data_IF_275918270737
#
_entry.id   IF_275918270737
#
_cell.length_a   1.000
_cell.length_b   1.000
_cell.length_c   1.000
_cell.angle_alpha   90.00
_cell.angle_beta   90.00
_cell.angle_gamma   90.00
#
_symmetry.space_group_name_H-M   'P 1'
#
loop_
_entity.id
_entity.type
_entity.pdbx_description
1 polymer ?
#
# COMPACT_ATOMS: atom_id res chain seq x y z
N UNK A 1 -10.00 74.94 -66.34
CA UNK A 1 -10.53 73.32 -65.79
C UNK A 1 -11.60 72.83 -65.82
N UNK A 2 -11.78 71.50 -66.40
CA UNK A 2 -12.60 71.52 -66.93
C UNK A 2 -13.64 70.30 -67.19
N UNK A 3 -14.90 69.28 -66.27
CA UNK A 3 -15.72 68.96 -66.90
C UNK A 3 -15.46 67.19 -67.49
N UNK A 4 -15.40 66.77 -67.20
CA UNK A 4 -16.57 65.14 -67.59
C UNK A 4 -16.16 64.03 -68.86
N UNK A 5 -16.60 62.95 -68.45
CA UNK A 5 -16.90 61.91 -68.86
C UNK A 5 -15.97 61.08 -69.87
N UNK A 6 -16.34 59.71 -69.72
CA UNK A 6 -16.01 58.64 -70.40
C UNK A 6 -15.50 57.82 -71.50
N UNK A 7 -15.22 56.39 -70.88
CA UNK A 7 -15.10 54.95 -71.55
C UNK A 7 -13.88 54.55 -72.31
N UNK A 8 -14.36 53.52 -72.21
CA UNK A 8 -13.89 51.63 -73.02
C UNK A 8 -12.32 51.46 -73.70
N UNK A 9 -12.94 50.28 -74.12
CA UNK A 9 -12.11 49.09 -74.68
C UNK A 9 -10.29 48.48 -74.11
N UNK A 10 -10.31 48.05 -73.71
CA UNK A 10 -9.10 47.21 -73.59
C UNK A 10 -8.90 45.66 -74.10
N UNK A 11 -8.52 45.01 -75.30
CA UNK A 11 -8.23 43.61 -75.78
C UNK A 11 -7.09 42.98 -75.93
N UNK A 12 -7.54 41.73 -76.04
CA UNK A 12 -6.90 40.72 -75.83
C UNK A 12 -5.10 40.42 -75.09
N UNK A 13 -4.95 39.43 -74.48
CA UNK A 13 -4.61 38.16 -74.70
C UNK A 13 -4.06 37.01 -73.82
N UNK A 14 -3.79 35.98 -73.53
CA UNK A 14 -2.92 35.05 -74.69
C UNK A 14 -2.72 33.65 -74.89
N UNK A 15 -3.40 32.59 -75.53
CA UNK A 15 -3.78 31.37 -76.02
C UNK A 15 -3.81 30.43 -74.53
N UNK A 16 -4.04 29.24 -74.62
CA UNK A 16 -3.30 28.22 -75.97
C UNK A 16 -4.36 26.80 -75.51
N UNK A 17 -4.87 25.95 -76.68
CA UNK A 17 -5.06 24.70 -76.97
C UNK A 17 -5.70 23.65 -76.11
N UNK A 18 -6.80 22.98 -76.43
CA UNK A 18 -6.56 21.03 -76.31
C UNK A 18 -7.25 20.79 -77.62
N UNK A 19 -7.03 19.78 -77.91
CA UNK A 19 -7.56 18.55 -79.06
C UNK A 19 -8.66 18.11 -78.38
N UNK A 20 -10.44 17.95 -79.23
CA UNK A 20 -11.59 16.94 -79.12
C UNK A 20 -10.97 15.81 -78.69
N UNK A 21 -11.74 15.34 -77.40
CA UNK A 21 -12.04 13.87 -77.58
C UNK A 21 -13.54 14.42 -78.02
N UNK A 22 -14.25 12.75 -78.54
CA UNK A 22 -15.60 12.79 -79.08
C UNK A 22 -15.93 11.65 -77.59
N UNK A 23 -16.72 12.44 -76.95
CA UNK A 23 -18.06 11.88 -76.06
C UNK A 23 -18.45 9.92 -76.50
N UNK A 24 -18.17 9.69 -74.80
CA UNK A 24 -19.44 9.23 -74.45
C UNK A 24 -20.06 10.01 -73.13
N UNK A 25 -21.35 9.57 -73.14
CA UNK A 25 -22.38 10.48 -72.35
C UNK A 25 -22.54 10.22 -70.80
N UNK A 26 -21.97 10.93 -70.37
CA UNK A 26 -22.65 11.22 -68.64
C UNK A 26 -23.05 12.67 -68.31
N UNK A 27 -24.20 12.99 -67.87
CA UNK A 27 -25.16 14.08 -67.54
C UNK A 27 -25.07 15.42 -66.64
N UNK A 28 -24.83 16.54 -67.46
CA UNK A 28 -24.28 17.52 -66.60
C UNK A 28 -25.76 17.90 -65.85
N UNK A 29 -25.80 17.23 -64.49
CA UNK A 29 -26.75 17.52 -63.30
C UNK A 29 -25.65 18.64 -62.83
N UNK A 30 -26.91 19.80 -62.68
CA UNK A 30 -26.17 21.29 -62.13
C UNK A 30 -26.07 21.21 -60.33
N UNK A 31 -24.82 20.76 -59.90
CA UNK A 31 -24.64 20.38 -58.94
C UNK A 31 -23.92 21.54 -58.47
N UNK A 32 -24.39 21.80 -57.12
CA UNK A 32 -23.89 22.75 -56.29
C UNK A 32 -22.79 22.94 -55.83
N UNK A 33 -21.99 23.99 -55.90
CA UNK A 33 -20.70 24.36 -55.37
C UNK A 33 -20.50 23.51 -54.12
N UNK A 34 -21.25 22.92 -53.33
CA UNK A 34 -21.00 22.08 -52.15
C UNK A 34 -20.94 20.63 -52.77
N UNK A 35 -21.76 20.45 -53.80
CA UNK A 35 -22.14 18.95 -53.85
C UNK A 35 -21.19 18.54 -54.43
N UNK A 36 -20.23 19.59 -55.63
CA UNK A 36 -19.62 19.10 -56.48
C UNK A 36 -17.93 18.13 -56.03
N UNK A 37 -17.96 19.34 -54.59
CA UNK A 37 -17.08 19.57 -53.22
C UNK A 37 -17.11 17.53 -53.00
N UNK A 38 -18.30 17.58 -52.38
CA UNK A 38 -18.46 16.29 -51.69
C UNK A 38 -18.39 14.87 -52.96
N UNK A 39 -18.99 15.31 -54.00
CA UNK A 39 -18.41 14.11 -55.25
C UNK A 39 -16.77 13.87 -55.39
N UNK A 40 -16.23 15.13 -55.42
CA UNK A 40 -14.54 15.06 -55.04
C UNK A 40 -13.64 14.75 -54.47
N UNK A 41 -14.81 14.59 -52.78
CA UNK A 41 -13.91 13.53 -51.70
C UNK A 41 -14.67 12.14 -51.77
N UNK A 42 -15.64 12.03 -52.43
CA UNK A 42 -15.98 10.65 -52.82
C UNK A 42 -15.07 9.66 -53.58
N UNK A 43 -14.74 10.56 -54.89
CA UNK A 43 -13.63 10.46 -55.63
C UNK A 43 -12.04 9.94 -54.70
N UNK A 44 -11.84 10.47 -54.12
CA UNK A 44 -10.54 10.69 -53.05
C UNK A 44 -10.69 9.29 -52.47
N UNK A 45 -11.84 9.12 -51.83
CA UNK A 45 -12.24 7.77 -51.10
C UNK A 45 -11.54 6.83 -51.66
N UNK A 46 -12.49 6.87 -52.44
CA UNK A 46 -12.32 5.57 -54.03
C UNK A 46 -10.69 5.43 -54.47
N UNK A 47 -9.60 6.20 -54.04
CA UNK A 47 -8.91 6.65 -54.59
C UNK A 47 -7.78 5.92 -53.79
N UNK A 48 -8.00 6.41 -52.18
CA UNK A 48 -7.41 5.76 -51.22
C UNK A 48 -7.45 4.64 -51.28
N UNK A 49 -8.85 4.30 -50.79
CA UNK A 49 -8.84 2.54 -50.83
C UNK A 49 -8.43 1.80 -51.58
N UNK A 50 -7.78 2.17 -52.77
CA UNK A 50 -6.79 1.23 -54.08
C UNK A 50 -5.50 1.70 -54.06
N UNK A 51 -4.85 2.16 -53.08
CA UNK A 51 -3.31 3.02 -53.12
C UNK A 51 -3.08 1.40 -52.36
N UNK A 52 -2.32 1.29 -52.94
CA UNK A 52 -1.48 -0.42 -51.72
C UNK A 52 -0.12 0.44 -51.51
N UNK A 53 0.18 1.81 -51.75
CA UNK A 53 1.39 1.83 -51.28
C UNK A 53 1.47 2.81 -50.08
N UNK A 54 2.06 2.29 -48.87
CA UNK A 54 1.58 2.91 -47.88
C UNK A 54 2.19 4.64 -47.58
N UNK A 55 3.35 4.93 -48.17
CA UNK A 55 3.94 6.06 -48.14
C UNK A 55 3.54 7.00 -49.14
N UNK A 56 2.78 6.28 -50.07
CA UNK A 56 1.77 7.35 -51.21
C UNK A 56 0.62 7.39 -50.42
N UNK A 57 -0.24 6.42 -49.69
CA UNK A 57 -1.33 5.92 -48.88
C UNK A 57 -1.40 7.43 -48.14
N UNK A 58 -0.26 7.39 -47.11
CA UNK A 58 -0.29 8.36 -46.06
C UNK A 58 -0.06 9.54 -45.87
N UNK A 59 0.85 10.06 -47.50
CA UNK A 59 0.50 11.47 -48.01
C UNK A 59 -0.51 11.98 -47.76
N UNK A 60 -1.28 11.11 -48.91
CA UNK A 60 -2.42 11.63 -49.70
C UNK A 60 -3.56 11.35 -48.59
N UNK A 61 -3.39 10.27 -47.89
CA UNK A 61 -4.37 10.58 -46.71
C UNK A 61 -4.67 11.39 -45.73
N UNK A 62 -3.50 12.22 -44.97
CA UNK A 62 -3.25 13.49 -44.50
C UNK A 62 -3.64 14.85 -45.60
N UNK A 63 -3.43 14.85 -46.60
CA UNK A 63 -3.74 16.10 -47.40
C UNK A 63 -5.30 16.01 -47.34
N UNK A 64 -5.78 15.10 -47.75
CA UNK A 64 -7.51 14.37 -47.63
C UNK A 64 -8.00 14.71 -46.63
N UNK A 65 -7.75 14.38 -45.13
CA UNK A 65 -8.20 14.80 -43.72
C UNK A 65 -8.00 16.25 -43.73
N UNK A 66 -6.89 17.03 -44.00
CA UNK A 66 -6.79 18.52 -44.24
C UNK A 66 -8.18 19.35 -44.33
N UNK A 67 -8.21 19.08 -46.17
CA UNK A 67 -8.95 19.23 -46.42
C UNK A 67 -10.64 19.13 -46.34
N UNK A 68 -10.89 18.24 -45.66
CA UNK A 68 -12.01 17.47 -45.51
C UNK A 68 -12.29 18.25 -44.09
N UNK A 69 -11.51 18.35 -42.79
CA UNK A 69 -11.50 19.14 -41.61
C UNK A 69 -11.78 20.84 -41.75
N UNK A 70 -11.00 21.30 -43.27
CA UNK A 70 -11.55 22.66 -43.83
C UNK A 70 -12.91 22.86 -44.13
N UNK A 71 -13.67 22.06 -45.01
CA UNK A 71 -14.71 21.40 -45.53
C UNK A 71 -16.05 21.71 -44.45
N UNK A 72 -15.52 20.87 -43.24
CA UNK A 72 -16.49 20.12 -42.49
C UNK A 72 -17.01 21.77 -41.82
N UNK A 73 -15.65 22.23 -41.30
CA UNK A 73 -15.37 23.52 -40.65
C UNK A 73 -16.21 24.81 -40.98
N UNK A 74 -15.89 24.69 -42.40
CA UNK A 74 -17.01 25.79 -43.37
C UNK A 74 -18.37 25.58 -43.23
N UNK A 75 -18.89 24.44 -43.59
CA UNK A 75 -19.96 23.80 -43.15
C UNK A 75 -21.20 23.70 -41.91
N UNK A 76 -19.94 23.99 -40.77
CA UNK A 76 -20.66 23.97 -39.48
C UNK A 76 -21.34 22.31 -39.13
N UNK A 77 -21.63 21.55 -40.01
CA UNK A 77 -22.55 20.55 -39.64
C UNK A 77 -21.56 19.48 -39.85
N UNK A 78 -21.60 18.05 -39.91
CA UNK A 78 -21.03 16.67 -40.54
C UNK A 78 -21.05 16.36 -41.96
N UNK A 79 -20.00 15.93 -42.59
CA UNK A 79 -20.54 15.97 -43.85
C UNK A 79 -20.48 14.45 -44.20
N UNK A 80 -21.46 14.09 -44.46
CA UNK A 80 -21.96 12.54 -45.16
C UNK A 80 -21.44 12.21 -46.30
N UNK A 81 -19.95 11.23 -45.77
CA UNK A 81 -19.33 10.79 -47.46
C UNK A 81 -19.58 9.42 -47.83
N UNK A 82 -19.92 9.14 -48.92
CA UNK A 82 -19.79 7.47 -48.75
C UNK A 82 -18.28 7.00 -48.82
N UNK A 83 -17.83 5.96 -47.86
CA UNK A 83 -16.88 5.10 -47.48
C UNK A 83 -15.93 5.96 -47.04
N UNK A 84 -16.52 6.58 -46.53
CA UNK A 84 -15.38 7.46 -45.45
C UNK A 84 -15.07 6.48 -44.47
N UNK A 85 -15.97 5.34 -44.07
CA UNK A 85 -16.35 4.45 -42.99
C UNK A 85 -15.12 3.87 -43.20
N UNK A 86 -15.37 2.84 -44.63
CA UNK A 86 -14.37 2.14 -44.77
C UNK A 86 -13.20 2.43 -44.79
N UNK A 87 -12.64 3.76 -45.32
CA UNK A 87 -11.34 4.52 -45.78
C UNK A 87 -11.00 4.70 -43.88
N UNK A 88 -11.65 4.69 -43.14
CA UNK A 88 -11.18 4.86 -41.79
C UNK A 88 -10.71 3.54 -41.04
N UNK A 89 -11.73 2.08 -41.67
CA UNK A 89 -10.90 0.96 -41.20
C UNK A 89 -9.90 0.63 -41.87
N UNK A 90 -9.19 0.82 -42.61
CA UNK A 90 -7.95 0.84 -43.48
C UNK A 90 -6.75 1.59 -42.89
N UNK A 91 -6.65 2.86 -42.24
CA UNK A 91 -5.81 3.58 -41.72
C UNK A 91 -4.67 3.54 -40.38
N UNK A 92 -4.01 1.99 -40.31
CA UNK A 92 -3.09 1.91 -39.50
C UNK A 92 -2.36 2.56 -38.55
N UNK A 93 -1.84 3.99 -39.31
CA UNK A 93 -0.62 4.81 -39.42
C UNK A 93 -1.35 5.59 -37.92
N UNK A 94 -1.00 5.34 -36.75
CA UNK A 94 -0.86 6.49 -35.70
C UNK A 94 -1.00 7.89 -35.57
N UNK A 95 -0.20 8.26 -36.68
CA UNK A 95 -0.73 10.22 -37.18
C UNK A 95 -1.59 10.45 -37.14
N UNK A 96 -2.28 9.06 -38.59
CA UNK A 96 -3.40 9.36 -39.58
C UNK A 96 -4.18 9.28 -38.48
N UNK A 97 -4.84 8.17 -37.48
CA UNK A 97 -5.58 8.24 -36.50
C UNK A 97 -5.80 8.86 -35.68
N UNK A 98 -5.12 9.74 -35.22
CA UNK A 98 -5.22 11.33 -34.50
C UNK A 98 -5.63 12.23 -35.64
N UNK A 99 -5.94 12.12 -36.27
CA UNK A 99 -6.60 12.99 -37.48
C UNK A 99 -7.60 12.86 -37.69
N UNK A 100 -8.43 11.51 -37.87
CA UNK A 100 -9.74 10.91 -37.30
C UNK A 100 -10.34 11.11 -36.03
N UNK A 101 -9.76 11.17 -35.06
CA UNK A 101 -10.48 11.58 -33.64
C UNK A 101 -10.42 13.11 -33.74
N UNK A 102 -9.66 13.71 -34.15
CA UNK A 102 -9.46 15.02 -34.22
C UNK A 102 -10.65 15.42 -35.46
N UNK A 103 -11.10 14.67 -36.33
CA UNK A 103 -12.38 15.22 -36.98
C UNK A 103 -13.81 14.29 -36.33
N UNK A 104 -13.66 13.91 -35.52
CA UNK A 104 -14.97 13.35 -35.04
C UNK A 104 -15.60 14.14 -34.15
N UNK A 105 -14.00 14.39 -33.32
CA UNK A 105 -14.23 15.69 -32.22
C UNK A 105 -14.69 16.74 -32.42
N UNK A 106 -14.89 17.52 -33.54
CA UNK A 106 -15.25 18.50 -34.01
C UNK A 106 -16.89 18.54 -34.12
N UNK A 107 -17.30 17.14 -34.06
CA UNK A 107 -19.03 17.46 -33.57
C UNK A 107 -19.47 16.54 -32.35
N UNK A 108 -18.62 16.17 -31.56
CA UNK A 108 -18.57 15.84 -30.51
C UNK A 108 -19.38 16.82 -29.05
N UNK A 109 -20.29 16.69 -29.07
CA UNK A 109 -20.90 17.92 -27.68
C UNK A 109 -22.06 17.99 -27.74
N UNK A 110 -22.62 17.46 -26.26
CA UNK A 110 -23.83 17.84 -25.72
C UNK A 110 -24.61 16.27 -25.95
N UNK A 111 -25.50 15.67 -24.99
CA UNK A 111 -26.47 15.16 -24.40
C UNK A 111 -26.83 13.80 -25.32
N UNK A 112 -26.05 12.84 -24.49
CA UNK A 112 -27.23 11.79 -23.52
C UNK A 112 -28.66 10.78 -24.50
N UNK A 113 -27.30 9.90 -25.08
CA UNK A 113 -27.83 8.55 -25.35
C UNK A 113 -27.10 7.18 -25.19
N UNK A 114 -27.38 6.93 -23.78
CA UNK A 114 -26.78 5.30 -24.06
C UNK A 114 -27.48 4.00 -24.90
N UNK A 115 -26.66 4.51 -26.41
CA UNK A 115 -27.07 3.06 -27.16
C UNK A 115 -25.44 2.77 -28.23
N UNK A 116 -25.21 1.45 -27.74
CA UNK A 116 -24.79 0.75 -28.79
C UNK A 116 -23.25 1.52 -29.42
N UNK A 117 -22.59 2.22 -28.74
CA UNK A 117 -21.09 2.35 -29.79
C UNK A 117 -20.51 0.75 -29.34
N UNK A 118 -20.54 -0.05 -30.49
CA UNK A 118 -19.46 -1.38 -30.50
C UNK A 118 -18.09 -0.98 -29.85
N UNK A 119 -18.11 -1.05 -28.67
CA UNK A 119 -16.60 -1.04 -28.21
C UNK A 119 -15.61 -2.49 -29.08
N UNK A 120 -14.78 -2.15 -30.46
CA UNK A 120 -14.21 -2.45 -30.77
C UNK A 120 -13.20 -3.11 -30.64
N UNK A 121 -12.70 -3.81 -29.11
CA UNK A 121 -12.03 -4.57 -28.37
C UNK A 121 -11.27 -5.18 -28.93
N UNK A 122 -10.82 -4.77 -30.80
CA UNK A 122 -9.39 -5.59 -31.05
C UNK A 122 -8.75 -5.31 -29.83
N UNK A 123 -7.77 -6.19 -29.39
CA UNK A 123 -6.80 -6.82 -28.58
C UNK A 123 -5.41 -5.90 -29.49
N UNK A 124 -5.49 -4.82 -29.77
CA UNK A 124 -4.34 -4.46 -29.94
C UNK A 124 -3.87 -4.24 -29.05
N UNK A 125 -2.15 -4.41 -28.70
CA UNK A 125 -1.54 -4.47 -27.69
C UNK A 125 -1.00 -2.83 -27.60
N UNK A 126 -1.81 -2.22 -27.05
CA UNK A 126 -1.17 -0.92 -26.78
C UNK A 126 -0.27 -1.28 -25.50
N UNK A 127 1.11 -1.33 -25.82
CA UNK A 127 2.28 -0.70 -25.28
C UNK A 127 2.44 0.48 -24.71
N UNK A 128 1.89 0.70 -23.27
CA UNK A 128 2.01 1.92 -22.89
C UNK A 128 3.00 2.41 -23.01
N UNK A 129 3.66 3.77 -22.89
CA UNK A 129 4.78 4.22 -22.79
C UNK A 129 5.30 3.76 -21.23
N UNK A 130 6.38 2.25 -21.04
CA UNK A 130 6.55 1.78 -20.27
C UNK A 130 7.91 3.03 -19.82
N UNK A 131 7.01 3.65 -18.33
CA UNK A 131 7.89 4.83 -17.77
C UNK A 131 9.07 4.50 -17.34
N UNK A 132 10.14 4.62 -17.68
CA UNK A 132 11.30 4.12 -16.69
C UNK A 132 11.31 4.40 -15.33
N UNK A 133 12.37 3.39 -14.55
CA UNK A 133 11.86 3.73 -12.99
C UNK A 133 12.27 4.98 -12.70
N UNK A 134 13.13 6.09 -13.19
CA UNK A 134 13.65 7.23 -12.60
C UNK A 134 12.87 8.05 -13.24
N UNK A 135 11.70 7.92 -14.41
CA UNK A 135 9.76 8.85 -14.73
C UNK A 135 9.31 8.38 -13.48
N UNK A 136 9.42 7.29 -13.07
CA UNK A 136 8.26 6.97 -11.76
C UNK A 136 8.56 7.41 -10.61
N UNK A 137 10.07 7.73 -10.37
CA UNK A 137 10.46 7.75 -8.77
C UNK A 137 10.58 9.22 -8.70
N UNK A 138 9.87 10.16 -9.96
CA UNK A 138 9.99 11.37 -9.98
C UNK A 138 8.25 12.08 -9.40
N UNK A 139 7.41 10.75 -9.78
CA UNK A 139 5.88 11.34 -9.70
C UNK A 139 5.94 11.80 -8.15
N UNK A 140 5.17 13.02 -7.76
CA UNK A 140 4.71 13.84 -6.58
C UNK A 140 3.88 12.78 -5.88
N UNK A 141 3.07 12.43 -6.26
CA UNK A 141 1.91 11.84 -5.75
C UNK A 141 2.56 10.09 -5.18
N UNK A 142 2.57 9.46 -3.78
CA UNK A 142 3.51 8.45 -3.29
C UNK A 142 2.29 7.31 -3.64
N UNK A 143 0.81 7.98 -3.82
CA UNK A 143 -0.21 6.38 -3.70
C UNK A 143 -0.08 6.36 -5.20
N UNK A 144 0.19 7.24 -6.86
CA UNK A 144 0.56 6.88 -8.04
C UNK A 144 2.00 6.32 -8.08
N UNK A 145 3.01 6.33 -7.27
CA UNK A 145 3.72 6.08 -7.63
C UNK A 145 4.20 4.83 -7.23
N UNK A 146 2.99 4.44 -5.69
CA UNK A 146 3.16 3.02 -5.53
C UNK A 146 2.54 1.81 -7.00
N UNK A 147 1.20 2.77 -7.36
CA UNK A 147 0.47 2.15 -8.26
C UNK A 147 1.55 1.89 -9.63
N UNK A 148 2.26 2.89 -9.84
CA UNK A 148 2.80 2.48 -11.34
C UNK A 148 4.36 1.53 -11.26
N UNK A 149 4.79 1.60 -10.15
CA UNK A 149 5.97 0.65 -9.35
C UNK A 149 5.34 -0.72 -9.24
N UNK A 150 4.07 -1.18 -8.84
CA UNK A 150 3.40 -2.19 -8.72
C UNK A 150 3.06 -2.85 -10.21
N UNK A 151 2.60 -1.91 -10.87
CA UNK A 151 2.65 -3.00 -12.70
C UNK A 151 4.23 -3.23 -12.59
N UNK A 152 5.46 -2.48 -12.56
CA UNK A 152 6.70 -2.76 -13.11
C UNK A 152 7.28 -3.73 -11.67
N UNK A 153 6.50 -4.29 -11.11
CA UNK A 153 6.72 -5.20 -9.86
C UNK A 153 7.67 -6.68 -10.37
N UNK A 154 7.53 -7.18 -11.38
CA UNK A 154 8.76 -8.06 -11.83
C UNK A 154 10.23 -7.30 -11.79
N UNK A 155 10.23 -5.91 -12.73
CA UNK A 155 11.66 -5.65 -12.56
C UNK A 155 12.28 -5.08 -10.87
N UNK A 156 13.14 -6.27 -10.59
CA UNK A 156 14.11 -6.64 -9.38
C UNK A 156 14.38 -4.34 -9.12
N UNK A 157 14.32 -3.34 -9.97
CA UNK A 157 14.81 -2.52 -9.66
C UNK A 157 13.85 -1.94 -8.82
N UNK A 158 12.43 -1.72 -8.90
CA UNK A 158 11.23 -1.31 -8.29
C UNK A 158 11.19 -1.67 -7.28
N UNK A 159 11.76 -2.45 -6.60
CA UNK A 159 11.82 -3.46 -5.26
C UNK A 159 12.32 -2.01 -3.84
N UNK A 160 13.42 -1.81 -4.04
CA UNK A 160 13.91 -0.85 -3.19
C UNK A 160 12.98 -0.21 -3.20
N UNK A 161 12.64 1.02 -4.36
CA UNK A 161 11.07 2.04 -3.85
C UNK A 161 10.45 1.65 -3.23
N UNK A 162 9.60 0.54 -3.59
CA UNK A 162 8.22 -0.29 -3.01
C UNK A 162 8.61 -0.50 -1.72
N UNK A 163 10.13 -1.01 -1.04
CA UNK A 163 9.90 -1.48 0.25
C UNK A 163 9.77 -0.20 1.39
N UNK A 164 10.42 1.02 0.73
CA UNK A 164 11.12 2.44 1.16
C UNK A 164 9.41 2.72 1.54
N UNK A 165 8.69 2.72 0.08
CA UNK A 165 7.08 3.16 0.01
C UNK A 165 6.19 2.97 0.78
N UNK A 166 5.86 1.04 0.85
CA UNK A 166 5.25 0.40 1.94
C UNK A 166 5.40 0.44 3.20
N UNK A 167 6.65 0.04 3.83
CA UNK A 167 7.31 0.45 5.11
C UNK A 167 6.41 1.98 5.02
N UNK A 168 6.82 3.38 4.50
CA UNK A 168 6.62 4.30 5.20
C UNK A 168 4.46 4.41 5.00
N UNK A 169 4.32 4.10 4.57
CA UNK A 169 2.96 4.04 4.28
C UNK A 169 2.22 2.76 5.05
N UNK A 170 2.77 2.02 5.87
CA UNK A 170 2.54 0.89 6.99
C UNK A 170 2.07 -0.01 6.05
N UNK A 171 1.92 -0.40 4.45
CA UNK A 171 1.58 -1.58 3.62
C UNK A 171 2.24 -2.62 3.78
N UNK A 172 2.16 -3.15 5.01
CA UNK A 172 2.46 -4.44 5.58
C UNK A 172 2.42 -5.52 4.84
N UNK A 173 1.15 -5.69 4.60
CA UNK A 173 0.90 -7.20 4.06
C UNK A 173 1.57 -7.10 2.82
N UNK A 174 1.95 -6.21 1.57
CA UNK A 174 2.39 -5.94 0.43
C UNK A 174 3.70 -5.71 1.03
N UNK A 175 4.56 -5.71 2.12
CA UNK A 175 5.95 -5.89 2.46
C UNK A 175 6.43 -7.58 2.68
N UNK A 176 5.02 -8.06 3.08
CA UNK A 176 4.93 -9.41 3.28
C UNK A 176 5.01 -10.48 1.41
N UNK A 177 3.93 -9.85 0.63
CA UNK A 177 3.82 -9.78 -0.48
C UNK A 177 5.79 -9.85 -1.42
N UNK A 178 6.06 -8.98 -0.98
CA UNK A 178 7.47 -8.58 -1.81
C UNK A 178 8.26 -9.52 -0.91
N UNK A 179 8.74 -10.29 0.44
CA UNK A 179 9.48 -10.96 0.47
C UNK A 179 9.14 -12.32 -0.04
N UNK A 180 7.53 -12.82 0.12
CA UNK A 180 7.61 -13.89 -0.80
C UNK A 180 8.17 -13.89 -2.33
N UNK A 181 8.30 -12.85 -2.98
CA UNK A 181 8.52 -12.46 -4.19
C UNK A 181 10.41 -12.86 -4.29
N UNK A 182 11.35 -12.09 -2.99
CA UNK A 182 12.41 -12.34 -2.66
C UNK A 182 13.25 -13.75 -2.13
N UNK A 183 12.22 -14.90 -2.30
CA UNK A 183 12.49 -16.06 -2.44
C UNK A 183 13.61 -16.72 -3.69
N UNK A 184 14.66 -17.40 -3.53
CA UNK A 184 15.60 -17.80 -4.10
C UNK A 184 16.76 -16.55 -4.51
N UNK A 185 16.04 -15.12 -4.57
CA UNK A 185 17.41 -14.17 -5.28
C UNK A 185 18.23 -13.96 -3.96
N UNK A 186 19.41 -13.82 -4.48
CA UNK A 186 20.84 -13.26 -3.93
C UNK A 186 21.33 -12.26 -4.46
N UNK A 187 20.84 -11.20 -4.84
CA UNK A 187 21.27 -10.11 -5.50
C UNK A 187 21.24 -9.00 -4.05
N UNK A 188 22.24 -8.12 -4.44
CA UNK A 188 22.47 -7.19 -3.42
C UNK A 188 21.16 -6.55 -2.79
N UNK A 189 19.98 -6.21 -3.93
CA UNK A 189 19.59 -5.22 -3.39
C UNK A 189 18.13 -6.16 -2.48
N UNK A 190 18.12 -7.44 -2.78
CA UNK A 190 17.25 -8.35 -2.54
C UNK A 190 17.80 -8.73 -0.83
N UNK A 191 19.16 -8.89 -0.49
CA UNK A 191 20.09 -9.11 0.64
C UNK A 191 19.85 -8.10 1.31
N UNK A 192 19.69 -6.92 1.07
CA UNK A 192 19.48 -5.89 1.89
C UNK A 192 18.21 -5.59 2.16
N UNK A 193 17.03 -6.06 1.53
CA UNK A 193 15.60 -5.68 1.79
C UNK A 193 15.58 -7.09 3.08
N UNK A 194 16.16 -8.35 2.89
CA UNK A 194 16.27 -9.06 3.88
C UNK A 194 16.13 -9.38 5.20
N UNK A 195 18.09 -8.53 4.90
CA UNK A 195 18.56 -7.96 6.55
C UNK A 195 17.49 -6.61 7.27
N UNK A 196 16.88 -6.01 6.38
CA UNK A 196 16.70 -4.99 7.28
C UNK A 196 15.02 -5.63 7.40
N UNK A 197 14.36 -6.57 6.65
CA UNK A 197 12.89 -6.92 7.08
C UNK A 197 12.78 -7.39 8.56
N UNK A 198 13.48 -7.91 9.40
CA UNK A 198 13.49 -8.63 10.81
C UNK A 198 12.84 -7.61 11.44
N UNK A 199 13.35 -6.27 11.53
CA UNK A 199 12.13 -5.38 12.22
C UNK A 199 11.40 -4.78 12.28
N UNK A 200 10.68 -5.47 10.59
CA UNK A 200 9.34 -5.18 10.25
C UNK A 200 8.46 -6.70 10.52
N UNK A 201 9.48 -7.60 10.19
CA UNK A 201 9.16 -8.85 10.61
C UNK A 201 8.30 -9.06 12.54
N UNK A 202 9.75 -8.02 13.33
CA UNK A 202 9.16 -7.95 14.43
C UNK A 202 7.90 -7.04 14.63
N UNK A 203 7.21 -5.74 14.08
CA UNK A 203 6.40 -5.38 14.12
C UNK A 203 4.95 -5.94 13.85
N UNK A 204 5.18 -6.38 12.72
CA UNK A 204 4.21 -8.22 12.14
C UNK A 204 3.68 -8.85 13.27
N UNK A 205 4.81 -9.32 13.89
CA UNK A 205 4.26 -10.43 14.90
C UNK A 205 3.14 -9.49 15.94
N UNK A 206 3.58 -8.16 16.52
CA UNK A 206 2.65 -7.94 17.26
C UNK A 206 1.01 -7.19 16.57
N UNK A 207 0.88 -6.92 15.32
CA UNK A 207 -0.05 -6.20 14.76
C UNK A 207 -0.85 -7.55 14.70
N UNK A 208 -2.33 -6.94 14.94
CA UNK A 208 -3.52 -7.82 15.11
C UNK A 208 -3.99 -8.45 13.46
N UNK A 209 -3.64 -7.73 12.51
CA UNK A 209 -4.30 -7.79 11.22
C UNK A 209 -3.63 -8.65 10.30
N UNK A 210 -2.30 -9.33 11.05
CA UNK A 210 -1.60 -9.96 9.90
C UNK A 210 -1.97 -11.85 10.03
N UNK A 211 -1.88 -11.87 8.83
CA UNK A 211 -1.91 -13.86 9.03
C UNK A 211 -0.70 -14.36 9.46
N UNK A 212 -0.95 -14.51 10.52
CA UNK A 212 -0.11 -15.11 11.21
C UNK A 212 0.62 -16.88 10.79
N UNK A 213 -0.23 -17.31 10.04
CA UNK A 213 0.00 -18.56 8.98
C UNK A 213 1.06 -18.39 7.79
N UNK A 214 0.86 -17.06 7.44
CA UNK A 214 1.76 -16.60 6.28
C UNK A 214 3.12 -16.21 6.62
N UNK A 215 2.86 -15.10 8.15
CA UNK A 215 4.17 -14.93 8.73
C UNK A 215 5.13 -16.11 9.19
N UNK A 216 4.38 -17.07 9.46
CA UNK A 216 5.26 -18.30 10.10
C UNK A 216 5.89 -18.73 9.02
N UNK A 217 5.31 -19.07 7.91
CA UNK A 217 6.29 -19.96 6.72
C UNK A 217 7.44 -18.63 6.49
N UNK A 218 6.90 -17.28 5.82
CA UNK A 218 8.26 -16.52 5.93
C UNK A 218 9.35 -16.26 6.87
N UNK A 219 9.13 -16.47 7.95
CA UNK A 219 9.86 -16.48 9.23
C UNK A 219 10.55 -18.15 9.10
N UNK A 220 9.83 -18.87 8.49
CA UNK A 220 10.92 -20.42 8.21
C UNK A 220 11.69 -20.03 7.02
N UNK A 221 11.09 -19.69 5.74
CA UNK A 221 12.12 -19.86 4.53
C UNK A 221 13.06 -18.79 5.32
N UNK A 222 13.30 -17.27 5.69
CA UNK A 222 14.54 -17.22 6.37
C UNK A 222 15.61 -17.32 7.30
N UNK A 223 15.02 -18.46 7.99
CA UNK A 223 15.99 -19.12 8.87
C UNK A 223 15.43 -18.14 10.34
N UNK A 224 14.53 -17.61 10.51
CA UNK A 224 13.88 -16.95 12.03
C UNK A 224 13.97 -17.52 12.53
N UNK A 225 14.94 -18.42 13.31
CA UNK A 225 14.49 -19.22 14.65
C UNK A 225 13.19 -18.59 15.63
N UNK A 226 13.97 -17.92 16.25
CA UNK A 226 13.16 -17.15 16.94
C UNK A 226 12.29 -16.59 17.11
N UNK A 227 11.98 -16.21 15.98
CA UNK A 227 10.30 -15.47 15.42
C UNK A 227 9.78 -16.23 14.84
N UNK A 228 10.15 -17.92 14.80
CA UNK A 228 9.31 -18.87 14.37
C UNK A 228 9.07 -19.05 15.81
N UNK A 229 9.43 -19.51 16.17
CA UNK A 229 9.69 -20.23 17.82
C UNK A 229 8.18 -19.07 18.77
N UNK A 230 8.58 -18.02 18.79
CA UNK A 230 7.40 -16.81 19.14
C UNK A 230 6.39 -17.30 18.75
N UNK A 231 6.06 -16.85 17.06
CA UNK A 231 4.74 -17.53 17.01
C UNK A 231 4.39 -18.45 17.13
N UNK A 232 4.68 -19.81 16.91
CA UNK A 232 4.61 -20.58 17.26
C UNK A 232 4.20 -21.26 19.16
N UNK A 233 4.30 -20.40 19.63
CA UNK A 233 4.26 -20.48 21.03
C UNK A 233 3.15 -19.36 21.66
N UNK A 234 3.27 -18.02 20.77
CA UNK A 234 2.39 -17.15 21.15
C UNK A 234 1.11 -17.11 20.48
N UNK A 235 0.60 -17.44 19.25
CA UNK A 235 -0.32 -17.09 18.02
C UNK A 235 -0.58 -18.56 18.00
N UNK A 236 -0.06 -19.70 17.64
CA UNK A 236 -0.64 -21.08 17.30
C UNK A 236 -0.82 -21.66 18.90
N UNK A 237 -0.24 -21.36 20.00
CA UNK A 237 -0.39 -21.83 21.84
C UNK A 237 0.59 -23.60 21.21
N UNK A 238 1.41 -23.75 20.13
CA UNK A 238 2.51 -24.98 20.47
C UNK A 238 3.42 -24.39 20.88
N UNK A 239 3.93 -25.97 21.07
CA UNK A 239 4.91 -26.59 22.41
C UNK A 239 5.77 -27.25 21.75
N UNK A 240 6.45 -26.90 20.98
CA UNK A 240 7.66 -27.73 19.96
C UNK A 240 9.27 -27.70 21.09
N UNK A 241 9.86 -28.25 20.38
CA UNK A 241 11.35 -28.27 21.13
C UNK A 241 11.92 -26.66 20.59
N UNK A 242 12.33 -26.35 21.20
CA UNK A 242 12.84 -24.92 21.75
C UNK A 242 14.25 -25.16 21.53
N UNK A 243 15.15 -23.61 21.09
CA UNK A 243 16.27 -23.94 20.64
C UNK A 243 16.59 -22.33 22.00
N UNK A 244 15.59 -21.49 21.34
CA UNK A 244 16.20 -20.21 22.28
C UNK A 244 16.00 -20.08 23.36
N UNK A 245 16.97 -19.71 24.15
CA UNK A 245 17.18 -19.77 25.54
C UNK A 245 16.41 -18.60 26.03
N UNK A 246 15.81 -17.87 25.34
CA UNK A 246 15.34 -16.43 25.58
C UNK A 246 13.53 -17.49 25.82
N UNK A 247 12.96 -18.65 24.99
CA UNK A 247 11.88 -19.13 25.09
C UNK A 247 11.91 -20.36 25.92
N UNK A 248 13.12 -20.73 25.97
CA UNK A 248 13.15 -22.14 27.05
C UNK A 248 12.37 -22.15 28.24
N UNK A 249 12.47 -20.50 28.87
CA UNK A 249 11.49 -20.19 30.21
C UNK A 249 9.79 -20.22 29.69
N UNK A 250 9.59 -19.51 29.74
CA UNK A 250 8.42 -19.09 28.27
C UNK A 250 7.25 -20.76 28.63
N UNK A 251 8.39 -21.67 27.65
CA UNK A 251 7.65 -22.52 27.47
C UNK A 251 7.40 -23.67 29.09
N UNK A 252 8.72 -23.90 29.94
CA UNK A 252 8.97 -24.27 31.24
C UNK A 252 7.21 -23.64 31.91
N UNK A 253 7.24 -21.99 31.88
CA UNK A 253 6.27 -21.22 33.07
C UNK A 253 4.48 -22.10 31.89
N UNK A 254 4.46 -21.61 30.56
CA UNK A 254 3.04 -22.86 29.88
C UNK A 254 3.12 -24.14 30.49
N UNK A 255 3.71 -25.04 30.90
CA UNK A 255 3.81 -26.49 31.51
C UNK A 255 3.93 -26.55 32.81
N UNK A 256 3.78 -25.37 34.02
CA UNK A 256 3.76 -25.65 34.70
C UNK A 256 5.16 -26.08 35.39
N UNK A 257 6.21 -26.11 34.97
CA UNK A 257 7.92 -26.33 35.66
C UNK A 257 8.56 -25.10 35.74
N UNK A 258 7.65 -24.50 37.07
CA UNK A 258 8.29 -23.19 37.33
C UNK A 258 9.54 -23.50 37.65
N UNK A 259 10.39 -24.37 38.62
CA UNK A 259 11.58 -24.04 38.85
C UNK A 259 12.45 -24.44 37.71
N UNK A 260 12.50 -25.17 36.38
CA UNK A 260 12.89 -24.87 35.46
C UNK A 260 13.02 -23.65 34.80
N UNK A 261 11.49 -23.08 34.86
CA UNK A 261 11.79 -21.57 34.16
C UNK A 261 12.97 -20.89 34.84
N UNK A 262 12.73 -21.05 35.92
CA UNK A 262 13.85 -19.89 36.91
C UNK A 262 15.03 -20.27 37.10
N UNK A 263 15.43 -21.64 36.75
CA UNK A 263 16.70 -22.00 36.38
C UNK A 263 17.14 -21.78 35.21
N UNK A 264 16.52 -21.46 34.16
CA UNK A 264 16.36 -20.67 32.79
C UNK A 264 16.47 -18.51 32.58
N UNK A 265 15.69 -18.59 33.44
CA UNK A 265 16.04 -16.80 33.16
C UNK A 265 17.43 -16.28 32.90
N UNK A 266 17.94 -15.70 32.17
CA UNK A 266 18.97 -15.05 32.30
C UNK A 266 18.84 -14.08 31.54
N UNK A 267 19.03 -12.50 32.75
CA UNK A 267 18.25 -11.75 32.73
C UNK A 267 19.26 -10.51 31.33
N UNK A 268 20.10 -11.09 31.07
CA UNK A 268 21.07 -10.61 30.20
C UNK A 268 20.39 -10.18 28.67
N UNK A 269 19.41 -11.25 28.83
CA UNK A 269 18.45 -11.19 27.19
C UNK A 269 17.37 -10.15 27.33
N UNK A 270 16.86 -9.28 28.20
CA UNK A 270 15.69 -8.33 28.35
C UNK A 270 16.29 -6.95 27.83
N UNK A 271 15.41 -6.98 26.72
CA UNK A 271 15.95 -6.23 25.89
C UNK A 271 14.26 -4.54 26.28
N UNK A 272 14.85 -3.36 26.52
CA UNK A 272 13.81 -2.53 26.97
C UNK A 272 12.82 -2.03 25.54
N UNK A 273 12.99 -1.88 24.59
CA UNK A 273 12.24 -2.20 23.29
C UNK A 273 11.16 -3.15 23.92
N UNK A 274 9.72 -1.98 24.30
CA UNK A 274 8.69 -2.61 24.30
C UNK A 274 8.18 -3.12 23.42
N UNK A 275 8.54 -3.44 21.82
CA UNK A 275 8.12 -4.35 20.89
C UNK A 275 8.89 -4.99 20.12
N UNK A 276 9.58 -5.77 21.63
CA UNK A 276 10.83 -6.70 21.22
C UNK A 276 10.02 -7.90 21.94
N UNK A 277 10.60 -9.12 21.00
CA UNK A 277 9.98 -10.56 21.74
C UNK A 277 10.38 -10.70 23.20
N UNK A 278 11.62 -10.23 23.38
CA UNK A 278 12.25 -10.22 24.85
C UNK A 278 11.75 -9.91 25.60
N UNK A 279 11.17 -8.36 25.64
CA UNK A 279 9.90 -7.65 26.28
C UNK A 279 8.90 -8.29 26.64
N UNK A 280 8.78 -9.20 25.67
CA UNK A 280 7.47 -10.11 25.78
C UNK A 280 7.08 -11.25 26.50
N UNK A 281 8.41 -11.93 26.47
CA UNK A 281 8.85 -13.10 26.79
C UNK A 281 9.52 -13.08 28.34
N UNK A 282 9.84 -11.69 28.90
CA UNK A 282 9.91 -11.63 30.10
C UNK A 282 8.55 -10.77 30.89
N UNK A 283 7.71 -10.45 30.50
CA UNK A 283 6.68 -10.06 30.49
C UNK A 283 5.60 -10.63 30.88
N UNK A 284 5.40 -12.26 29.79
CA UNK A 284 4.79 -12.82 30.11
C UNK A 284 4.89 -14.06 31.66
N UNK A 285 6.31 -14.06 31.62
CA UNK A 285 7.56 -15.09 32.74
C UNK A 285 6.87 -14.15 33.78
N UNK A 286 7.30 -13.17 34.04
CA UNK A 286 6.81 -12.53 35.45
C UNK A 286 5.34 -12.68 36.04
N UNK A 287 4.61 -12.36 35.10
CA UNK A 287 2.88 -12.05 35.15
C UNK A 287 2.66 -13.70 35.78
N UNK A 288 2.95 -14.91 35.25
CA UNK A 288 2.88 -15.81 35.32
C UNK A 288 3.33 -16.66 36.45
N UNK A 289 4.53 -16.21 36.81
CA UNK A 289 5.54 -16.59 38.29
C UNK A 289 4.68 -15.93 39.22
N UNK A 290 4.41 -14.70 39.64
CA UNK A 290 3.31 -14.11 40.39
C UNK A 290 2.25 -14.81 40.97
N UNK A 291 1.87 -15.10 39.58
CA UNK A 291 0.52 -16.02 40.27
C UNK A 291 0.32 -17.49 39.99
N UNK A 292 1.44 -18.10 40.34
CA UNK A 292 1.62 -19.18 40.68
C UNK A 292 2.61 -19.38 41.61
N UNK A 293 2.66 -17.87 42.77
CA UNK A 293 3.28 -17.69 44.11
C UNK A 293 5.05 -17.73 44.15
N UNK A 294 5.49 -17.48 43.08
CA UNK A 294 7.25 -17.19 43.10
C UNK A 294 7.21 -15.97 42.90
N UNK A 295 7.07 -15.40 44.04
CA UNK A 295 6.86 -13.76 44.39
C UNK A 295 8.24 -13.30 43.84
N UNK A 296 9.36 -13.78 44.51
CA UNK A 296 10.60 -13.37 44.40
C UNK A 296 11.22 -13.13 42.92
N UNK A 297 11.56 -14.55 42.53
CA UNK A 297 11.51 -14.99 41.25
C UNK A 297 11.19 -13.78 39.94
N UNK A 298 9.19 -13.70 39.97
CA UNK A 298 8.61 -12.51 40.08
C UNK A 298 9.29 -10.96 39.65
N UNK A 299 9.16 -11.24 41.31
CA UNK A 299 9.82 -9.22 41.74
C UNK A 299 11.19 -8.98 40.41
N UNK A 300 12.16 -10.01 41.16
CA UNK A 300 13.54 -9.97 40.19
C UNK A 300 13.27 -9.54 38.61
N UNK A 301 12.42 -10.02 37.78
CA UNK A 301 12.05 -9.67 36.46
C UNK A 301 11.36 -8.57 36.94
N UNK A 302 10.41 -7.83 37.45
CA UNK A 302 9.69 -7.06 37.45
C UNK A 302 10.74 -5.66 37.30
N UNK A 303 11.87 -5.82 38.23
CA UNK A 303 12.47 -4.49 38.75
C UNK A 303 14.01 -4.42 37.28
N UNK A 304 13.53 -5.47 35.99
CA UNK A 304 14.06 -4.99 34.68
C UNK A 304 13.60 -4.15 34.52
N UNK A 305 12.47 -3.73 34.58
CA UNK A 305 11.36 -2.82 33.65
C UNK A 305 11.70 -1.82 34.06
N UNK A 306 11.24 -0.41 33.61
CA UNK A 306 11.57 1.16 34.01
C UNK A 306 10.40 1.22 34.95
N UNK A 307 10.50 2.06 35.93
CA UNK A 307 9.89 1.96 37.13
C UNK A 307 8.21 1.96 36.89
N UNK A 308 7.75 3.06 36.68
CA UNK A 308 5.99 2.89 36.58
C UNK A 308 5.54 1.47 35.51
N UNK A 309 6.51 0.89 34.31
CA UNK A 309 5.92 -0.21 34.25
C UNK A 309 5.97 -1.45 35.36
N UNK A 310 4.69 -2.13 35.74
CA UNK A 310 4.46 -2.82 36.97
C UNK A 310 4.61 -2.25 38.21
N UNK A 311 4.40 -0.99 38.09
CA UNK A 311 4.60 -0.83 39.78
C UNK A 311 3.51 -0.99 40.52
N UNK A 312 2.64 -1.54 40.19
CA UNK A 312 1.27 -2.01 41.14
C UNK A 312 2.05 -3.88 41.55
N UNK A 313 2.42 -4.39 40.70
CA UNK A 313 3.36 -5.42 41.13
C UNK A 313 4.25 -5.44 41.32
N UNK A 314 5.02 -4.41 41.65
CA UNK A 314 6.92 -4.39 42.13
C UNK A 314 6.28 -3.71 43.60
N UNK A 315 5.69 -3.16 43.61
CA UNK A 315 5.26 -2.44 45.07
C UNK A 315 4.41 -4.02 46.30
N UNK A 316 3.42 -4.71 45.17
CA UNK A 316 2.97 -6.10 46.27
C UNK A 316 4.15 -6.64 46.23
N UNK A 317 4.91 -6.78 45.93
CA UNK A 317 6.16 -8.01 45.73
C UNK A 317 7.21 -7.29 47.00
N UNK A 318 7.27 -6.18 46.62
CA UNK A 318 8.00 -5.15 47.77
C UNK A 318 7.41 -5.16 48.92
N UNK A 319 5.97 -5.36 49.15
CA UNK A 319 5.07 -5.84 50.66
C UNK A 319 4.75 -7.19 50.92
N UNK A 320 5.35 -8.31 50.08
CA UNK A 320 5.01 -9.51 50.54
C UNK A 320 6.79 -10.42 50.35
N UNK A 321 7.76 -9.82 50.00
CA UNK A 321 9.00 -9.99 50.65
C UNK A 321 9.81 -8.85 51.43
N UNK A 322 8.70 -7.86 51.82
CA UNK A 322 9.42 -6.81 53.26
C UNK A 322 10.99 -6.08 52.42
N UNK A 323 11.04 -6.06 51.22
CA UNK A 323 11.66 -5.82 50.41
C UNK A 323 11.23 -4.06 49.96
N UNK A 324 11.33 -2.94 51.14
CA UNK A 324 11.40 -1.39 51.04
C UNK A 324 12.38 -0.45 50.69
N UNK A 325 13.73 -1.46 50.19
CA UNK A 325 14.41 -0.47 49.95
C UNK A 325 14.58 -0.06 48.48
N UNK A 326 13.77 -0.22 48.15
CA UNK A 326 13.17 0.35 46.35
C UNK A 326 12.89 1.83 46.42
N UNK A 327 13.41 2.37 45.47
CA UNK A 327 12.61 4.19 45.19
C UNK A 327 10.71 4.06 44.98
N UNK A 328 10.54 3.38 44.29
CA UNK A 328 9.23 3.20 43.37
C UNK A 328 8.31 2.55 44.98
N UNK A 329 8.74 2.48 45.93
CA UNK A 329 8.12 2.01 47.07
C UNK A 329 8.37 3.36 47.95
N UNK A 330 9.51 3.86 48.04
CA UNK A 330 10.15 4.84 49.36
C UNK A 330 9.57 5.78 49.02
N UNK A 331 9.26 6.34 47.62
CA UNK A 331 8.86 7.75 47.09
C UNK A 331 7.56 7.83 46.44
N UNK A 332 7.03 6.48 46.28
CA UNK A 332 5.66 6.56 45.14
C UNK A 332 4.84 6.19 46.39
N UNK A 333 4.90 4.44 46.66
CA UNK A 333 4.16 3.83 47.54
C UNK A 333 3.88 4.85 48.88
N UNK A 334 4.84 5.10 49.91
CA UNK A 334 4.64 5.73 51.40
C UNK A 334 4.63 6.57 51.57
N UNK A 335 5.11 8.08 50.36
CA UNK A 335 4.24 9.43 50.05
C UNK A 335 2.78 9.07 49.93
N UNK A 336 1.80 8.27 49.18
CA UNK A 336 0.74 8.09 48.93
C UNK A 336 -0.40 7.53 50.12
N UNK A 337 0.74 6.20 51.01
CA UNK A 337 -0.01 5.46 51.89
C UNK A 337 -0.13 6.40 53.42
N UNK A 338 0.87 7.82 53.18
CA UNK A 338 0.68 8.63 54.66
C UNK A 338 -0.83 9.86 54.35
N UNK A 339 -1.09 9.68 53.04
CA UNK A 339 -2.09 10.78 52.86
C UNK A 339 -3.35 9.90 53.17
N UNK A 340 -3.82 9.02 53.88
CA UNK A 340 -4.71 8.04 54.09
C UNK A 340 -5.15 8.05 56.19
N UNK A 341 -6.07 8.12 56.36
CA UNK A 341 -6.36 8.25 57.12
C UNK A 341 -6.68 6.52 58.03
N UNK A 342 -6.73 6.08 59.17
CA UNK A 342 -5.74 4.50 59.57
C UNK A 342 -7.42 4.24 59.34
N UNK A 343 -8.57 4.59 59.79
CA UNK A 343 -9.90 3.97 60.05
C UNK A 343 -10.41 3.91 58.27
N UNK A 344 -10.00 4.01 57.29
CA UNK A 344 -10.23 3.25 55.79
C UNK A 344 -9.33 1.87 55.36
N UNK A 345 -7.95 1.92 56.53
CA UNK A 345 -7.70 0.80 56.29
C UNK A 345 -8.71 -0.46 57.24
N UNK A 346 -9.66 -0.33 57.49
CA UNK A 346 -9.93 -1.03 58.27
C UNK A 346 -11.31 -2.25 57.75
N UNK A 347 -11.60 -1.41 56.71
CA UNK A 347 -12.47 -1.55 55.56
C UNK A 347 -12.33 -2.73 54.07
N UNK A 348 -13.16 -2.91 53.75
CA UNK A 348 -12.68 -3.49 52.06
C UNK A 348 -13.11 -2.41 50.89
N UNK A 349 -12.41 -2.26 50.15
CA UNK A 349 -12.49 -1.58 49.13
C UNK A 349 -12.67 -2.03 47.91
N UNK A 350 -13.10 -1.68 46.74
CA UNK A 350 -13.19 -2.56 45.40
C UNK A 350 -11.72 -1.54 44.85
N UNK A 351 -11.04 -0.48 45.02
CA UNK A 351 -9.71 0.09 44.25
C UNK A 351 -8.85 -1.01 45.22
N UNK A 352 -8.23 -1.59 44.15
CA UNK A 352 -6.86 -2.30 44.21
C UNK A 352 -5.69 -2.09 44.93
N UNK A 353 -5.35 -0.17 44.85
CA UNK A 353 -4.53 0.43 45.72
C UNK A 353 -4.80 0.48 46.98
N UNK A 354 -6.11 1.10 47.38
CA UNK A 354 -6.48 1.10 48.70
C UNK A 354 -6.53 -0.43 49.55
N UNK A 355 -6.13 -1.60 48.62
CA UNK A 355 -6.48 -3.20 48.90
C UNK A 355 -4.98 -3.03 48.88
N UNK A 356 -3.96 -2.83 48.54
CA UNK A 356 -2.66 -2.85 48.47
C UNK A 356 -1.86 -1.66 50.05
N UNK A 357 -2.45 -0.92 50.19
CA UNK A 357 -2.20 -0.07 51.07
C UNK A 357 -3.02 -0.79 52.52
N UNK A 358 -3.64 -1.20 52.57
CA UNK A 358 -4.45 -2.07 53.66
C UNK A 358 -3.42 -3.42 53.69
N UNK A 359 -3.35 -3.71 52.72
CA UNK A 359 -1.83 -4.82 52.98
C UNK A 359 -1.07 -4.82 53.73
N UNK A 360 -0.02 -3.58 53.68
CA UNK A 360 0.74 -2.63 53.86
C UNK A 360 0.15 -2.31 55.09
N UNK A 361 -0.59 -1.94 55.49
CA UNK A 361 -0.88 -1.39 56.85
C UNK A 361 -1.28 -2.85 57.78
N UNK A 362 -1.71 -3.80 57.62
CA UNK A 362 -1.87 -5.17 58.26
C UNK A 362 -0.53 -5.54 58.69
N UNK A 363 0.43 -5.67 57.23
CA UNK A 363 1.88 -6.19 57.50
C UNK A 363 2.35 -5.41 58.90
N UNK A 364 2.49 -4.29 58.60
CA UNK A 364 2.99 -2.97 59.95
C UNK A 364 1.86 -3.28 61.20
N UNK A 365 1.37 -3.99 61.24
CA UNK A 365 0.23 -4.23 62.20
C UNK A 365 0.87 -5.70 62.93
N UNK A 366 1.20 -6.36 62.07
CA UNK A 366 2.37 -7.74 62.34
C UNK A 366 1.19 -9.05 62.07
N UNK A 367 0.01 -8.53 61.62
CA UNK A 367 -1.28 -9.50 60.75
C UNK A 367 -0.96 -9.39 59.12
N UNK A 368 0.52 -10.26 59.02
CA UNK A 368 1.53 -10.78 58.16
C UNK A 368 0.15 -12.00 56.88
N UNK A 369 -0.48 -12.82 57.59
CA UNK A 369 -1.04 -13.21 57.05
C UNK A 369 -2.54 -13.11 56.64
N UNK A 370 -3.28 -12.15 56.95
CA UNK A 370 -3.90 -11.02 56.38
C UNK A 370 -3.53 -9.99 54.98
N UNK A 371 -2.20 -9.89 55.03
CA UNK A 371 -1.53 -8.82 54.15
C UNK A 371 -1.18 -10.11 53.19
N UNK A 372 -0.71 -11.12 53.45
CA UNK A 372 -0.64 -12.16 52.31
C UNK A 372 -2.04 -12.43 51.28
N UNK A 373 -3.39 -12.51 52.19
CA UNK A 373 -4.76 -12.72 51.92
C UNK A 373 -4.79 -11.96 50.71
N UNK A 374 -4.54 -10.30 51.03
CA UNK A 374 -5.39 -9.48 50.35
C UNK A 374 -4.65 -9.46 49.27
N UNK A 375 -3.43 -9.48 49.18
CA UNK A 375 -2.35 -9.57 48.06
C UNK A 375 -2.80 -10.81 46.41
N UNK A 376 -2.63 -12.10 47.63
CA UNK A 376 -3.33 -13.38 46.96
C UNK A 376 -4.84 -13.27 46.28
N UNK A 377 -5.78 -12.26 46.92
CA UNK A 377 -7.00 -11.83 46.35
C UNK A 377 -6.72 -10.89 44.91
N UNK A 378 -6.33 -9.90 45.10
CA UNK A 378 -6.23 -8.86 44.49
C UNK A 378 -5.52 -9.40 42.75
N UNK A 379 -4.20 -10.18 43.22
CA UNK A 379 -3.61 -10.89 41.97
C UNK A 379 -4.32 -12.27 41.69
N UNK A 380 -5.19 -12.51 41.86
CA UNK A 380 -5.43 -14.02 42.06
C UNK A 380 -4.56 -15.08 42.35
N UNK A 381 -3.33 -15.04 42.95
CA UNK A 381 -2.46 -16.23 43.17
C UNK A 381 -3.07 -17.65 43.19
N UNK A 382 -2.47 -18.44 42.97
CA UNK A 382 -2.62 -19.80 43.40
C UNK A 382 -2.50 -20.06 44.59
N UNK A 383 -3.04 -20.51 45.98
CA UNK A 383 -2.60 -21.62 46.76
C UNK A 383 -2.15 -23.09 46.27
N UNK A 384 -0.53 -23.11 46.92
CA UNK A 384 0.32 -23.97 46.45
C UNK A 384 0.17 -25.48 46.86
#
# INVERSE_FOLDING_TARGET
MARFFNAENNDKDEKKSTKFFEMEEEKNTILSKKDKKITEFEQKIKELLKEKNSKVFDKSFRKFMNDLKKFAVNQKNTVELSGLSELFKVVTNKQNIKLINEYNQLFASNTDQEENVENYENEVETKEKENTIEDILEISDENKKISELEKNSENLESFMPLYFLYSKNKKYNKMLDMLERLEGLNCEKAIFIKNNMEKCIEHLIFEKQVNFKRLLNICEQYNLKKEVEYIKIFKFDKIDCIESELLVPVVAVKTKNYQMAIDKINPSLFNKNKKSIEYKAFEFIAIRLLKANFIKAAYEIFVLFDNDRFLFEKQACSILLEDFSRDFFKKEFLEEFKCYDTNLFLLKSEQKQMELCRAFFYLNSGCKDICVDIINNIFRISAQ
#
